data_IF_536737703971
#
_entry.id   IF_536737703971
#
_cell.length_a   1.000
_cell.length_b   1.000
_cell.length_c   1.000
_cell.angle_alpha   90.00
_cell.angle_beta   90.00
_cell.angle_gamma   90.00
#
_symmetry.space_group_name_H-M   'P 1'
#
loop_
_entity.id
_entity.type
_entity.pdbx_description
1 polymer ?
#
# COMPACT_ATOMS: atom_id res chain seq x y z
N UNK A 1 -40.71 49.79 22.94
CA UNK A 1 -40.31 48.90 21.08
C UNK A 1 -41.64 48.24 21.31
N UNK A 2 -42.45 48.82 19.64
CA UNK A 2 -43.50 49.00 19.26
C UNK A 2 -43.73 46.71 18.99
N UNK A 3 -45.00 46.92 20.05
CA UNK A 3 -45.70 45.11 19.94
C UNK A 3 -45.34 44.90 18.31
N UNK A 4 -45.54 45.81 17.47
CA UNK A 4 -46.08 44.90 15.74
C UNK A 4 -44.63 44.76 15.47
N UNK A 5 -43.34 45.27 15.56
CA UNK A 5 -42.15 45.47 15.60
C UNK A 5 -41.28 43.96 16.07
N UNK A 6 -41.86 43.44 17.45
CA UNK A 6 -41.29 42.02 17.60
C UNK A 6 -42.30 41.28 16.87
N UNK A 7 -43.71 41.16 16.92
CA UNK A 7 -44.11 39.99 15.66
C UNK A 7 -43.30 39.62 14.72
N UNK A 8 -42.84 40.59 13.71
CA UNK A 8 -42.70 40.83 12.08
C UNK A 8 -40.87 40.41 12.13
N UNK A 9 -40.35 40.98 13.31
CA UNK A 9 -38.97 39.84 14.01
C UNK A 9 -38.78 38.65 14.26
N UNK A 10 -39.99 38.07 14.99
CA UNK A 10 -40.35 36.56 15.03
C UNK A 10 -40.46 35.60 13.84
N UNK A 11 -41.70 36.47 12.87
CA UNK A 11 -41.34 36.07 11.79
C UNK A 11 -40.52 35.48 10.26
N UNK A 12 -39.40 36.71 10.57
CA UNK A 12 -38.37 36.54 9.62
C UNK A 12 -37.58 36.15 10.50
N UNK A 13 -37.46 35.70 12.06
CA UNK A 13 -36.25 34.62 12.11
C UNK A 13 -36.97 32.97 11.54
N UNK A 14 -38.41 32.92 12.34
CA UNK A 14 -38.76 31.67 11.55
C UNK A 14 -38.45 31.47 10.13
N UNK A 15 -38.52 32.35 9.22
CA UNK A 15 -38.26 32.16 7.68
C UNK A 15 -36.86 31.95 7.65
N UNK A 16 -36.29 32.37 8.00
CA UNK A 16 -34.87 32.21 7.97
C UNK A 16 -34.32 30.84 8.33
N UNK A 17 -34.87 29.96 9.92
CA UNK A 17 -34.84 29.49 10.06
C UNK A 17 -35.14 28.27 9.25
N UNK A 18 -36.32 28.29 8.50
CA UNK A 18 -36.90 27.28 7.63
C UNK A 18 -36.13 27.65 6.02
N UNK A 19 -35.59 28.29 5.76
CA UNK A 19 -34.92 28.38 4.78
C UNK A 19 -32.95 28.12 4.69
N UNK A 20 -32.83 28.05 6.39
CA UNK A 20 -31.55 27.48 6.35
C UNK A 20 -31.73 25.65 6.40
N UNK A 21 -33.04 24.86 6.21
CA UNK A 21 -33.35 23.35 6.13
C UNK A 21 -33.17 23.51 4.41
N UNK A 22 -33.39 24.26 3.68
CA UNK A 22 -33.71 23.99 2.34
C UNK A 22 -32.31 23.67 1.65
N UNK A 23 -31.14 23.54 1.94
CA UNK A 23 -29.85 23.06 1.53
C UNK A 23 -29.44 21.68 1.84
N UNK A 24 -30.51 20.97 1.53
CA UNK A 24 -30.27 19.51 1.55
C UNK A 24 -29.43 19.40 0.42
N UNK A 25 -28.26 19.14 0.47
CA UNK A 25 -26.72 18.82 -0.76
C UNK A 25 -28.25 17.28 -0.71
N UNK A 26 -28.31 17.39 -2.20
CA UNK A 26 -28.87 16.40 -2.63
C UNK A 26 -27.74 15.49 -2.92
N UNK A 27 -27.40 14.32 -2.24
CA UNK A 27 -26.34 13.23 -1.76
C UNK A 27 -27.25 12.33 -2.91
N UNK A 28 -26.47 12.43 -3.75
CA UNK A 28 -26.94 11.49 -4.80
C UNK A 28 -26.73 9.60 -4.19
N UNK A 29 -27.64 9.39 -3.83
CA UNK A 29 -27.75 7.89 -3.97
C UNK A 29 -26.35 7.12 -4.44
N UNK A 30 -24.88 6.93 -4.39
CA UNK A 30 -24.32 5.57 -5.34
C UNK A 30 -25.01 4.63 -5.04
N UNK A 31 -25.63 4.40 -6.42
CA UNK A 31 -26.57 3.01 -6.83
C UNK A 31 -26.21 1.79 -6.29
N UNK A 32 -24.51 1.71 -6.30
CA UNK A 32 -23.89 0.84 -5.99
C UNK A 32 -22.81 1.26 -4.88
N UNK A 33 -22.73 0.07 -3.98
CA UNK A 33 -21.33 0.45 -3.22
C UNK A 33 -20.49 0.26 -3.15
N UNK A 34 -19.52 0.33 -3.87
CA UNK A 34 -18.32 -0.71 -4.17
C UNK A 34 -17.70 -1.21 -2.68
N UNK A 35 -17.86 -2.37 -3.07
CA UNK A 35 -17.73 -3.91 -2.34
C UNK A 35 -16.42 -3.54 -1.41
N UNK A 36 -15.29 -3.58 -2.10
CA UNK A 36 -14.11 -2.69 -1.34
C UNK A 36 -13.94 -1.17 -1.70
N UNK A 37 -13.22 -0.82 -0.40
CA UNK A 37 -12.74 0.59 -0.24
C UNK A 37 -11.11 0.46 0.43
N UNK A 38 -10.87 1.46 -0.08
CA UNK A 38 -9.27 1.92 -0.22
C UNK A 38 -8.87 2.84 1.36
N UNK A 39 -8.28 2.77 2.23
CA UNK A 39 -7.72 3.62 3.28
C UNK A 39 -6.38 3.55 3.42
N UNK A 40 -5.81 4.80 3.52
CA UNK A 40 -4.91 5.33 2.90
C UNK A 40 -4.38 5.48 4.61
N UNK A 41 -3.47 4.49 5.05
CA UNK A 41 -2.83 4.51 6.02
C UNK A 41 -1.90 5.24 6.41
N UNK A 42 -0.43 4.77 5.70
CA UNK A 42 0.21 6.44 5.94
C UNK A 42 0.57 6.85 4.32
N UNK A 43 0.44 8.21 4.76
CA UNK A 43 1.02 8.83 3.18
C UNK A 43 1.30 10.34 3.47
N UNK A 44 1.85 11.56 2.69
CA UNK A 44 2.31 12.34 2.99
C UNK A 44 3.64 12.61 4.73
N UNK A 45 2.97 13.42 5.31
CA UNK A 45 4.22 13.31 6.58
C UNK A 45 4.13 11.98 7.31
N UNK A 46 3.23 11.49 7.12
CA UNK A 46 3.29 9.76 8.21
C UNK A 46 3.32 8.64 7.13
N UNK A 47 3.92 9.02 5.84
CA UNK A 47 5.06 8.24 5.07
C UNK A 47 6.64 8.03 5.82
N UNK A 48 6.93 6.53 5.36
CA UNK A 48 8.03 5.99 6.18
C UNK A 48 8.79 5.74 5.40
N UNK A 49 10.26 5.49 5.44
CA UNK A 49 11.23 4.65 5.01
C UNK A 49 11.23 3.24 4.40
N UNK A 50 10.67 2.79 5.54
CA UNK A 50 9.97 1.37 5.53
C UNK A 50 9.09 0.93 6.43
N UNK A 51 8.09 -0.32 5.93
CA UNK A 51 7.44 -1.01 6.97
C UNK A 51 7.73 -2.18 7.27
N UNK A 52 7.67 -2.94 8.60
CA UNK A 52 7.88 -4.00 8.88
C UNK A 52 6.17 -4.80 8.96
N UNK A 53 6.11 -6.19 7.69
CA UNK A 53 4.99 -6.71 8.47
C UNK A 53 4.88 -8.19 8.22
N UNK A 54 4.02 -8.64 8.63
CA UNK A 54 3.69 -10.11 9.27
C UNK A 54 2.40 -10.62 8.91
N UNK A 55 2.32 -11.74 9.24
CA UNK A 55 0.66 -12.44 9.42
C UNK A 55 0.99 -13.79 10.33
N UNK A 56 0.01 -14.41 11.19
CA UNK A 56 -0.34 -15.31 12.10
C UNK A 56 -0.54 -16.57 11.09
N UNK A 57 -1.31 -16.10 9.41
CA UNK A 57 -1.83 -16.44 8.49
C UNK A 57 -1.15 -17.03 7.17
N UNK A 58 -0.01 -16.34 7.49
CA UNK A 58 1.05 -16.30 6.25
C UNK A 58 1.17 -14.86 5.32
N UNK A 59 2.02 -14.70 4.66
CA UNK A 59 1.56 -13.77 3.77
C UNK A 59 2.48 -14.32 2.61
N UNK A 60 1.23 -13.67 1.40
CA UNK A 60 1.73 -13.85 0.17
C UNK A 60 1.60 -12.18 -0.69
N UNK A 61 2.50 -11.94 -1.25
CA UNK A 61 3.16 -10.90 -1.99
C UNK A 61 2.85 -10.87 -3.47
N UNK A 62 1.68 -9.86 -4.10
CA UNK A 62 2.13 -9.66 -5.18
C UNK A 62 2.51 -8.18 -5.81
N UNK A 63 2.61 -8.36 -7.19
CA UNK A 63 2.55 -6.93 -7.65
C UNK A 63 1.42 -7.03 -8.58
N UNK A 64 0.90 -5.57 -9.09
CA UNK A 64 0.20 -5.82 -9.91
C UNK A 64 0.45 -4.60 -10.98
N UNK A 65 0.36 -5.67 -12.03
CA UNK A 65 0.86 -5.20 -13.45
C UNK A 65 -0.40 -4.52 -14.24
N UNK A 66 -1.01 -3.28 -14.34
CA UNK A 66 -2.23 -3.01 -15.48
C UNK A 66 -3.24 -4.54 -14.54
N UNK A 67 -3.41 -3.85 -14.08
CA UNK A 67 -4.72 -4.98 -13.30
C UNK A 67 -4.28 -6.10 -13.26
N UNK A 68 -3.18 -7.33 -13.49
CA UNK A 68 -2.83 -8.37 -13.32
C UNK A 68 -1.91 -8.79 -12.27
N UNK A 69 -2.40 -9.25 -11.44
CA UNK A 69 -1.46 -9.44 -9.94
C UNK A 69 -0.73 -10.63 -10.00
N UNK A 70 0.91 -10.48 -9.89
CA UNK A 70 1.53 -11.36 -10.22
C UNK A 70 2.27 -11.97 -8.80
N UNK A 71 2.31 -12.90 -8.71
CA UNK A 71 2.63 -13.68 -6.96
C UNK A 71 3.96 -13.36 -7.27
N UNK A 72 5.05 -13.08 -6.38
CA UNK A 72 6.69 -13.37 -6.05
C UNK A 72 7.15 -13.52 -4.64
N UNK A 73 6.40 -13.57 -3.79
CA UNK A 73 6.57 -14.29 -2.84
C UNK A 73 5.43 -14.90 -1.62
N UNK A 74 6.26 -15.82 -1.36
CA UNK A 74 5.05 -16.86 0.07
C UNK A 74 5.79 -16.48 1.22
N UNK A 75 5.64 -16.09 2.44
CA UNK A 75 6.15 -16.34 3.56
C UNK A 75 5.59 -16.47 4.79
N UNK A 76 5.61 -16.92 6.01
CA UNK A 76 5.52 -17.26 7.19
C UNK A 76 6.14 -16.28 7.92
N UNK A 77 7.25 -15.39 7.57
CA UNK A 77 8.33 -14.47 8.36
C UNK A 77 7.29 -13.32 8.38
N UNK A 78 8.44 -12.31 9.20
CA UNK A 78 8.55 -10.80 8.90
C UNK A 78 9.23 -10.56 8.13
N UNK A 79 8.40 -9.67 7.36
CA UNK A 79 8.91 -9.40 5.68
C UNK A 79 9.08 -7.82 6.21
N UNK A 80 10.31 -6.51 5.13
CA UNK A 80 10.37 -5.18 5.55
C UNK A 80 9.93 -4.96 3.76
N UNK A 81 9.21 -4.49 4.01
CA UNK A 81 9.04 -3.42 2.27
C UNK A 81 9.66 -1.84 2.55
N UNK A 82 10.54 -1.53 1.91
CA UNK A 82 11.24 -0.34 1.74
C UNK A 82 11.38 0.33 0.55
N UNK A 83 11.93 1.54 0.87
CA UNK A 83 12.26 2.05 -0.69
C UNK A 83 13.67 1.72 -0.58
N UNK A 84 14.56 1.67 -2.12
CA UNK A 84 15.72 1.06 -2.13
C UNK A 84 16.82 2.04 -2.24
N UNK A 85 16.75 3.15 -1.28
CA UNK A 85 17.43 4.70 -1.40
C UNK A 85 18.56 4.40 -0.20
N UNK A 86 19.14 3.21 0.76
CA UNK A 86 19.80 3.25 1.47
C UNK A 86 21.08 2.85 1.55
N UNK A 87 21.62 2.46 2.48
CA UNK A 87 23.04 1.87 2.57
C UNK A 87 23.07 0.54 1.86
N UNK A 88 23.72 0.13 0.68
CA UNK A 88 23.38 -1.08 0.32
C UNK A 88 22.84 -0.95 -1.12
N UNK A 89 21.84 -0.40 -1.48
CA UNK A 89 21.38 0.16 -2.87
C UNK A 89 21.73 0.26 -4.16
N UNK A 90 22.97 -0.42 -4.18
CA UNK A 90 23.63 -0.46 -5.64
C UNK A 90 23.90 -1.92 -5.84
N UNK A 91 23.59 -2.40 -7.07
CA UNK A 91 23.14 -3.65 -7.31
C UNK A 91 23.56 -3.74 -9.29
N UNK A 92 24.21 -5.31 -9.02
CA UNK A 92 25.07 -5.23 -10.38
C UNK A 92 23.14 -5.82 -11.44
N UNK A 93 23.21 -5.54 -12.36
CA UNK A 93 22.25 -5.65 -13.45
C UNK A 93 22.77 -7.00 -14.32
N UNK A 94 22.53 -7.86 -14.44
CA UNK A 94 22.21 -9.11 -15.42
C UNK A 94 21.36 -8.63 -16.48
N UNK A 95 22.46 -8.44 -18.19
CA UNK A 95 22.25 -7.20 -19.17
C UNK A 95 20.87 -8.34 -19.75
N UNK A 96 20.31 -9.66 -19.09
CA UNK A 96 19.05 -9.81 -20.42
C UNK A 96 17.52 -9.42 -19.63
N UNK A 97 16.67 -9.56 -20.39
CA UNK A 97 14.92 -8.76 -19.88
C UNK A 97 14.58 -9.75 -20.17
N UNK A 98 13.86 -10.37 -19.24
CA UNK A 98 12.50 -11.53 -19.00
C UNK A 98 11.10 -10.76 -19.44
N UNK A 99 10.10 -11.50 -20.20
CA UNK A 99 9.03 -10.92 -20.24
C UNK A 99 7.79 -11.81 -19.20
N UNK A 100 8.39 -12.82 -18.23
CA UNK A 100 7.53 -13.12 -17.49
C UNK A 100 8.48 -12.95 -16.04
N UNK A 101 7.85 -12.78 -14.71
CA UNK A 101 8.20 -13.03 -13.41
C UNK A 101 8.91 -14.44 -13.35
N UNK A 102 8.08 -15.48 -13.82
CA UNK A 102 8.61 -16.81 -13.77
C UNK A 102 10.22 -17.14 -14.45
N UNK A 103 10.69 -16.65 -15.98
CA UNK A 103 11.69 -16.82 -16.15
C UNK A 103 12.77 -15.98 -15.60
N UNK A 104 12.43 -14.89 -14.84
CA UNK A 104 13.33 -14.03 -13.96
C UNK A 104 13.99 -15.05 -12.45
N UNK A 105 12.14 -15.28 -12.11
CA UNK A 105 12.57 -15.78 -11.08
C UNK A 105 13.64 -17.53 -10.95
N UNK A 106 13.50 -18.45 -11.77
CA UNK A 106 13.76 -19.39 -12.56
C UNK A 106 15.49 -18.95 -12.67
N UNK A 107 15.90 -17.98 -13.00
CA UNK A 107 17.54 -17.66 -13.65
C UNK A 107 17.88 -17.27 -12.01
N UNK A 108 17.13 -15.57 -11.01
CA UNK A 108 17.27 -15.75 -9.99
C UNK A 108 17.62 -17.35 -9.27
N UNK A 109 16.73 -17.85 -9.41
CA UNK A 109 16.84 -19.22 -8.28
C UNK A 109 18.14 -20.13 -8.91
N UNK A 110 18.75 -20.28 -9.94
CA UNK A 110 19.82 -20.37 -10.83
C UNK A 110 21.12 -20.51 -10.58
N UNK A 111 20.69 -18.92 -10.78
CA UNK A 111 22.50 -18.02 -10.25
C UNK A 111 22.32 -18.08 -8.51
N UNK A 112 21.84 -18.15 -7.63
CA UNK A 112 21.33 -18.16 -5.87
C UNK A 112 21.66 -19.75 -6.00
N UNK A 113 21.58 -20.77 -6.24
CA UNK A 113 22.19 -21.94 -6.06
C UNK A 113 23.72 -21.98 -6.66
N UNK A 114 23.87 -21.59 -7.51
CA UNK A 114 25.58 -21.41 -7.40
C UNK A 114 26.30 -20.25 -6.20
N UNK A 115 25.44 -19.49 -5.15
CA UNK A 115 26.18 -18.62 -4.45
C UNK A 115 26.03 -17.31 -4.84
N UNK A 116 25.33 -17.02 -5.99
CA UNK A 116 25.03 -15.66 -5.97
C UNK A 116 23.78 -15.05 -5.22
N UNK A 117 23.68 -13.58 -4.57
CA UNK A 117 23.04 -13.17 -3.85
C UNK A 117 22.38 -12.36 -4.94
N UNK A 118 21.08 -12.89 -5.43
CA UNK A 118 20.00 -12.54 -6.40
C UNK A 118 18.58 -12.11 -6.08
N UNK A 119 18.05 -11.57 -6.90
CA UNK A 119 16.70 -11.16 -6.91
C UNK A 119 15.73 -10.87 -8.14
N UNK A 120 14.58 -11.21 -8.34
CA UNK A 120 13.96 -10.86 -9.74
C UNK A 120 13.46 -9.20 -9.25
N UNK A 121 13.28 -8.43 -10.27
CA UNK A 121 13.21 -7.26 -10.33
C UNK A 121 12.12 -6.61 -11.45
N UNK A 122 10.95 -6.41 -11.27
CA UNK A 122 10.14 -5.33 -12.16
C UNK A 122 10.61 -4.04 -12.53
N UNK A 123 11.54 -3.57 -13.93
CA UNK A 123 11.97 -2.57 -14.22
C UNK A 123 11.19 -1.49 -14.81
N UNK A 124 11.01 0.01 -14.67
CA UNK A 124 11.07 0.96 -15.06
C UNK A 124 10.87 1.07 -16.76
N UNK A 125 11.24 -0.18 -17.56
CA UNK A 125 10.81 -0.05 -18.50
C UNK A 125 10.37 -1.44 -19.03
N UNK A 126 9.56 -2.08 -18.25
CA UNK A 126 8.55 -2.99 -18.22
C UNK A 126 9.16 -4.57 -18.63
N UNK A 127 10.17 -4.63 -17.70
CA UNK A 127 10.58 -5.97 -18.45
C UNK A 127 11.35 -6.67 -16.76
N UNK A 128 10.83 -7.67 -16.84
CA UNK A 128 11.63 -8.53 -15.72
C UNK A 128 13.14 -8.79 -15.94
N UNK A 129 13.88 -8.52 -14.71
CA UNK A 129 15.39 -8.58 -15.24
C UNK A 129 15.52 -9.27 -13.46
N UNK A 130 17.09 -9.86 -13.18
CA UNK A 130 17.84 -10.18 -12.29
C UNK A 130 18.72 -9.17 -12.07
N UNK A 131 18.97 -9.23 -10.79
CA UNK A 131 19.86 -8.41 -10.07
C UNK A 131 20.53 -9.04 -8.74
N UNK A 132 21.92 -8.26 -8.93
CA UNK A 132 22.80 -9.01 -7.92
C UNK A 132 23.85 -8.44 -7.35
N UNK A 133 23.73 -8.93 -5.42
CA UNK A 133 24.41 -8.38 -4.38
C UNK A 133 23.35 -7.06 -3.98
N UNK A 134 24.11 -6.00 -3.46
CA UNK A 134 23.59 -5.22 -2.60
C UNK A 134 25.28 -4.64 -1.90
N UNK A 135 25.69 -3.39 -2.97
CA UNK A 135 27.02 -2.58 -2.72
C UNK A 135 26.13 -1.44 -2.11
N UNK A 136 27.79 -0.65 -1.20
CA UNK A 136 27.43 0.65 -0.80
C UNK A 136 27.68 1.77 -0.90
N UNK A 137 28.31 1.47 -2.39
CA UNK A 137 28.97 2.41 -3.30
C UNK A 137 29.06 2.15 -5.03
N UNK A 138 29.10 2.88 -5.82
CA UNK A 138 29.41 2.87 -7.15
C UNK A 138 30.52 2.01 -7.67
N UNK A 139 31.60 2.37 -6.94
CA UNK A 139 32.74 2.00 -7.53
C UNK A 139 32.85 0.10 -6.56
N UNK A 140 32.22 -0.24 -5.31
CA UNK A 140 31.77 -1.49 -4.41
C UNK A 140 31.29 -2.61 -5.75
N UNK A 141 30.25 -1.45 -6.06
CA UNK A 141 29.49 -2.67 -7.08
C UNK A 141 30.56 -3.08 -8.56
N UNK A 142 31.03 -1.75 -9.11
CA UNK A 142 31.89 -2.01 -10.57
C UNK A 142 33.28 -2.73 -10.30
N UNK A 143 33.54 -2.73 -9.37
CA UNK A 143 34.96 -3.66 -8.84
C UNK A 143 34.11 -4.90 -8.42
N UNK A 144 33.12 -5.08 -7.99
CA UNK A 144 32.47 -6.52 -7.96
C UNK A 144 32.22 -7.46 -9.20
N UNK A 145 31.70 -6.39 -10.55
CA UNK A 145 31.39 -6.68 -11.54
C UNK A 145 32.80 -7.86 -12.36
N UNK A 146 33.16 -7.97 -12.43
CA UNK A 146 34.58 -8.81 -12.82
C UNK A 146 34.85 -9.86 -12.37
N UNK A 147 34.19 -10.30 -10.75
CA UNK A 147 34.53 -11.48 -9.97
C UNK A 147 33.09 -11.92 -10.65
N UNK A 148 32.21 -11.25 -10.52
CA UNK A 148 30.51 -11.66 -10.79
C UNK A 148 30.52 -12.68 -12.55
N UNK A 149 31.00 -11.88 -13.30
CA UNK A 149 31.36 -12.27 -14.77
C UNK A 149 32.19 -13.74 -14.94
N UNK A 150 33.18 -13.89 -14.31
CA UNK A 150 34.19 -15.13 -14.40
C UNK A 150 33.76 -16.19 -13.42
N UNK A 151 32.43 -15.74 -12.65
CA UNK A 151 31.44 -16.88 -11.68
C UNK A 151 30.01 -17.51 -12.38
N UNK A 152 29.89 -16.48 -12.79
CA UNK A 152 28.05 -16.19 -13.13
C UNK A 152 28.22 -16.28 -14.93
N UNK A 153 27.49 -17.34 -15.42
CA UNK A 153 27.11 -17.59 -16.94
C UNK A 153 26.34 -16.05 -17.14
N UNK A 154 26.92 -15.53 -18.47
CA UNK A 154 25.84 -14.42 -18.71
C UNK A 154 26.80 -12.81 -18.89
N UNK A 155 26.39 -11.90 -19.31
CA UNK A 155 26.45 -10.93 -19.53
C UNK A 155 25.98 -9.37 -17.98
N UNK A 156 26.67 -8.83 -17.76
CA UNK A 156 26.51 -8.14 -16.93
C UNK A 156 28.08 -6.63 -16.99
N UNK A 157 27.00 -5.56 -17.30
CA UNK A 157 27.37 -4.42 -17.67
C UNK A 157 27.08 -2.59 -17.24
N UNK A 158 26.09 -3.64 -16.69
CA UNK A 158 25.36 -1.97 -15.83
C UNK A 158 24.92 -2.62 -14.14
N UNK A 159 24.63 -1.49 -13.76
CA UNK A 159 25.01 -1.01 -12.48
C UNK A 159 23.73 -0.35 -11.70
N UNK A 160 22.60 -0.37 -11.27
CA UNK A 160 21.75 0.61 -10.90
C UNK A 160 22.12 1.13 -9.63
N UNK A 161 21.58 2.24 -9.62
CA UNK A 161 21.66 3.32 -8.23
C UNK A 161 20.63 2.84 -7.15
N UNK A 162 21.00 3.68 -6.13
CA UNK A 162 19.67 3.98 -4.85
C UNK A 162 18.56 5.08 -5.67
N UNK A 163 17.46 4.19 -5.88
CA UNK A 163 16.17 4.99 -6.10
C UNK A 163 15.09 4.96 -5.20
N UNK A 164 14.41 6.53 -4.59
CA UNK A 164 13.17 6.41 -3.49
C UNK A 164 12.27 6.23 -3.90
N UNK A 165 11.81 5.68 -5.92
CA UNK A 165 11.03 5.55 -6.60
C UNK A 165 10.96 4.01 -6.61
N UNK A 166 11.88 3.19 -5.77
CA UNK A 166 11.80 1.51 -6.08
C UNK A 166 11.03 1.16 -4.75
N UNK A 167 10.92 0.18 -4.98
CA UNK A 167 9.96 -0.75 -3.79
C UNK A 167 10.88 -2.43 -3.84
N UNK A 168 11.33 -2.38 -2.58
CA UNK A 168 12.23 -3.57 -2.05
C UNK A 168 11.45 -4.57 -0.84
N UNK A 169 11.20 -5.76 -1.32
CA UNK A 169 11.11 -6.80 -0.50
C UNK A 169 11.59 -7.31 0.02
N UNK A 170 11.99 -7.69 1.44
CA UNK A 170 13.24 -8.60 2.32
C UNK A 170 12.82 -9.16 3.01
N UNK A 171 13.28 -10.45 3.82
CA UNK A 171 12.92 -10.81 4.64
C UNK A 171 13.71 -10.11 5.92
N UNK A 172 13.11 -9.99 7.24
CA UNK A 172 13.19 -9.29 8.15
C UNK A 172 14.98 -9.78 8.87
N UNK A 173 15.27 -11.21 8.94
CA UNK A 173 15.80 -11.95 9.91
C UNK A 173 17.04 -11.72 9.04
N UNK A 174 16.97 -12.45 7.99
CA UNK A 174 18.17 -12.61 6.89
C UNK A 174 18.49 -11.41 6.47
N UNK A 175 18.06 -10.38 6.07
CA UNK A 175 18.36 -9.07 4.89
C UNK A 175 18.12 -9.74 3.49
N UNK A 176 18.09 -10.68 3.33
CA UNK A 176 17.76 -11.36 2.19
C UNK A 176 16.46 -10.45 1.33
N UNK A 177 17.10 -9.98 0.06
CA UNK A 177 16.03 -9.44 -0.88
C UNK A 177 15.07 -10.27 -2.02
N UNK A 178 14.05 -9.81 -1.76
CA UNK A 178 13.16 -11.40 -1.81
C UNK A 178 12.73 -11.01 -3.47
N UNK A 179 12.32 -9.28 -3.98
CA UNK A 179 11.77 -8.91 -4.95
C UNK A 179 12.30 -7.40 -4.99
N UNK A 180 12.24 -6.67 -6.01
CA UNK A 180 12.36 -5.16 -6.49
C UNK A 180 11.20 -4.86 -7.28
N UNK A 181 10.52 -3.66 -7.44
CA UNK A 181 9.54 -2.82 -8.08
C UNK A 181 10.29 -1.68 -8.49
N UNK A 182 10.88 -1.40 -9.54
CA UNK A 182 11.37 -0.18 -9.69
C UNK A 182 10.57 0.73 -11.36
N UNK A 183 8.91 -0.21 -10.54
CA UNK A 183 8.18 0.63 -11.31
C UNK A 183 7.27 1.50 -10.46
N UNK A 184 6.78 3.10 -10.61
CA UNK A 184 5.97 3.28 -9.32
C UNK A 184 4.13 3.14 -9.51
N UNK A 185 4.32 3.09 -11.02
CA UNK A 185 2.72 2.31 -11.51
C UNK A 185 2.51 0.78 -11.13
N UNK A 186 3.58 0.11 -11.12
CA UNK A 186 2.80 -1.21 -10.88
C UNK A 186 3.35 -1.55 -8.87
N UNK A 187 2.44 -1.40 -7.84
CA UNK A 187 1.99 -1.40 -6.76
C UNK A 187 2.12 -2.27 -6.54
N UNK A 188 3.07 -3.09 -5.22
CA UNK A 188 3.05 -4.40 -4.00
C UNK A 188 2.17 -4.28 -2.91
N UNK A 189 1.30 -5.70 -3.46
CA UNK A 189 0.20 -5.55 -2.46
C UNK A 189 0.50 -7.15 -1.72
N UNK A 190 0.57 -6.94 -0.51
CA UNK A 190 0.93 -7.63 0.49
C UNK A 190 -0.89 -8.74 1.00
N UNK A 191 -0.97 -9.72 0.67
CA UNK A 191 -2.19 -10.80 1.10
C UNK A 191 -1.94 -11.55 2.43
N UNK A 192 -3.01 -12.63 2.77
CA UNK A 192 -2.97 -13.43 3.94
C UNK A 192 -3.31 -14.71 3.11
N UNK A 193 -2.35 -15.59 3.43
CA UNK A 193 -2.33 -17.01 2.46
C UNK A 193 -3.77 -17.62 2.72
N UNK A 194 -3.93 -17.84 4.08
CA UNK A 194 -4.69 -18.49 4.56
C UNK A 194 -6.11 -17.35 4.82
N UNK A 195 -6.66 -17.10 3.85
CA UNK A 195 -7.84 -16.61 4.19
C UNK A 195 -9.33 -16.15 4.77
N UNK A 196 -9.60 -15.64 5.76
CA UNK A 196 -10.68 -16.39 6.44
C UNK A 196 -11.49 -14.88 6.92
N UNK A 197 -12.85 -14.51 7.34
CA UNK A 197 -13.35 -13.34 7.96
C UNK A 197 -12.58 -12.90 9.07
N UNK A 198 -11.86 -13.79 9.58
CA UNK A 198 -10.93 -13.21 10.73
C UNK A 198 -9.51 -13.17 10.37
N UNK A 199 -8.95 -13.13 8.87
CA UNK A 199 -7.85 -13.07 8.74
C UNK A 199 -7.10 -11.48 8.97
N UNK A 200 -5.80 -11.56 9.25
CA UNK A 200 -5.45 -9.80 9.86
C UNK A 200 -3.92 -9.97 9.04
N UNK A 201 -3.12 -9.03 9.07
CA UNK A 201 -1.65 -8.95 9.19
C UNK A 201 -1.43 -7.84 9.53
N UNK A 202 -0.33 -8.16 10.35
CA UNK A 202 0.84 -6.69 11.31
C UNK A 202 1.14 -5.76 10.16
N UNK A 203 0.85 -4.64 10.25
CA UNK A 203 2.09 -3.19 9.75
C UNK A 203 2.42 -2.81 10.93
N UNK A 204 4.15 -2.40 10.86
CA UNK A 204 4.78 -1.75 12.33
C UNK A 204 3.84 -2.43 13.96
N UNK A 205 3.63 -3.43 13.70
CA UNK A 205 2.80 -4.26 15.06
C UNK A 205 1.35 -3.73 15.03
N UNK A 206 0.95 -3.25 13.91
CA UNK A 206 -0.72 -2.40 14.43
C UNK A 206 -1.49 -3.94 13.31
N UNK A 207 -2.54 -4.59 13.63
CA UNK A 207 -3.30 -5.25 13.03
C UNK A 207 -4.18 -4.81 11.85
N UNK A 208 -4.40 -5.16 10.76
CA UNK A 208 -5.14 -4.44 9.98
C UNK A 208 -5.79 -5.50 8.73
N UNK A 209 -7.28 -5.51 8.63
CA UNK A 209 -7.90 -6.47 7.67
C UNK A 209 -7.84 -6.11 6.37
N UNK A 210 -8.10 -7.10 5.73
CA UNK A 210 -7.86 -6.43 4.14
C UNK A 210 -6.69 -7.18 3.62
N UNK A 211 -5.83 -6.31 2.59
CA UNK A 211 -4.90 -6.35 1.86
C UNK A 211 -4.29 -4.52 2.26
N UNK A 212 -2.75 -5.48 2.12
CA UNK A 212 -1.85 -4.20 2.30
C UNK A 212 -1.48 -3.51 0.98
N UNK A 213 -1.43 -2.43 0.55
CA UNK A 213 -0.75 -2.00 -0.77
C UNK A 213 0.31 -1.59 -0.83
N UNK A 214 1.32 -0.62 -1.20
CA UNK A 214 2.65 -0.18 -1.26
C UNK A 214 2.72 0.30 -2.18
N UNK A 215 2.73 1.35 -2.30
CA UNK A 215 2.86 2.48 -3.91
C UNK A 215 3.81 3.47 -3.44
N UNK A 216 4.47 3.66 -4.73
CA UNK A 216 5.50 5.69 -4.26
C UNK A 216 4.48 6.23 -4.82
N UNK A 217 3.91 7.31 -4.04
CA UNK A 217 3.60 8.44 -4.71
C UNK A 217 4.59 9.95 -4.37
N UNK A 218 4.08 10.58 -5.23
CA UNK A 218 4.58 12.11 -5.37
C UNK A 218 5.84 12.01 -5.48
N UNK A 219 6.86 12.99 -4.43
CA UNK A 219 8.73 13.29 -4.52
C UNK A 219 8.94 12.10 -3.41
N UNK A 220 8.60 10.46 -4.14
CA UNK A 220 9.46 9.46 -3.11
C UNK A 220 8.49 9.05 -2.16
N UNK A 221 7.34 8.77 -2.06
CA UNK A 221 6.30 8.78 -0.73
C UNK A 221 6.22 7.64 -1.02
N UNK A 222 6.77 6.53 0.09
CA UNK A 222 6.43 5.39 0.15
C UNK A 222 5.24 4.96 1.22
N UNK A 223 4.03 5.20 0.63
CA UNK A 223 2.47 4.97 0.78
C UNK A 223 2.22 3.88 1.41
N UNK A 224 1.39 3.40 2.17
CA UNK A 224 0.39 2.39 2.61
C UNK A 224 -0.97 2.68 2.38
N UNK A 225 -1.60 1.96 1.57
CA UNK A 225 -3.16 1.77 1.23
C UNK A 225 -3.59 0.35 2.03
N UNK A 226 -4.81 0.18 2.81
CA UNK A 226 -5.83 -0.61 3.03
C UNK A 226 -6.74 -1.05 2.32
N UNK A 227 -6.62 -1.66 1.51
CA UNK A 227 -7.71 -2.41 0.88
C UNK A 227 -8.56 -3.34 1.48
N UNK A 228 -9.94 -3.19 2.00
CA UNK A 228 -10.67 -4.09 2.70
C UNK A 228 -11.97 -4.34 2.76
N UNK A 229 -12.54 -5.30 2.36
CA UNK A 229 -14.40 -5.12 2.17
C UNK A 229 -14.95 -3.25 2.85
N UNK A 230 -15.93 -3.04 2.65
CA UNK A 230 -16.42 -1.92 3.28
C UNK A 230 -17.11 -1.89 4.55
N UNK A 231 -17.63 -3.54 4.90
CA UNK A 231 -18.14 -3.70 5.89
C UNK A 231 -17.14 -4.17 7.13
N UNK A 232 -16.06 -4.55 6.32
CA UNK A 232 -14.90 -4.69 7.55
C UNK A 232 -14.38 -3.09 7.95
N UNK A 233 -14.50 -2.35 7.07
CA UNK A 233 -14.16 -1.02 7.50
C UNK A 233 -15.03 -0.45 8.62
N UNK A 234 -16.33 -0.61 8.28
CA UNK A 234 -17.61 -0.19 9.00
C UNK A 234 -17.46 -0.85 10.58
N UNK A 235 -17.20 -2.21 10.17
CA UNK A 235 -16.51 -3.22 11.75
C UNK A 235 -15.79 -2.20 12.50
N UNK A 236 -14.06 -1.93 11.88
CA UNK A 236 -12.90 -1.01 12.72
C UNK A 236 -13.64 -0.16 13.07
N UNK A 237 -14.86 0.96 12.48
CA UNK A 237 -14.67 2.16 13.09
C UNK A 237 -16.04 2.58 14.09
N UNK A 238 -16.80 1.79 13.76
CA UNK A 238 -18.12 1.61 14.70
C UNK A 238 -17.36 1.55 16.34
N UNK A 239 -17.12 0.54 16.15
CA UNK A 239 -15.92 -0.25 18.00
C UNK A 239 -15.03 1.19 18.41
N UNK A 240 -14.43 1.74 17.25
CA UNK A 240 -13.08 2.75 17.97
C UNK A 240 -14.18 4.33 18.47
N UNK A 241 -15.39 4.27 17.59
CA UNK A 241 -15.76 5.41 17.75
C UNK A 241 -16.74 5.35 19.16
N UNK A 242 -17.80 5.10 19.22
CA UNK A 242 -18.42 4.61 20.43
C UNK A 242 -18.65 3.45 21.16
N UNK A 243 -17.48 2.82 21.28
CA UNK A 243 -17.36 1.30 21.93
C UNK A 243 -18.27 0.09 21.99
N UNK A 244 -17.93 -0.68 21.56
CA UNK A 244 -18.54 -1.93 21.74
C UNK A 244 -19.39 -2.52 22.40
N UNK A 245 -19.83 -1.65 23.72
CA UNK A 245 -20.66 -1.57 24.49
C UNK A 245 -22.11 -0.79 24.73
N UNK A 246 -21.65 -0.07 23.41
CA UNK A 246 -23.34 0.92 23.24
C UNK A 246 -24.49 -0.15 23.33
N UNK A 247 -25.49 0.97 22.79
CA UNK A 247 -26.85 0.35 22.44
C UNK A 247 -26.98 0.23 21.46
N UNK A 248 -27.69 -1.07 20.72
CA UNK A 248 -28.12 -1.70 19.53
C UNK A 248 -27.88 -0.39 18.59
N UNK A 249 -29.02 -0.02 19.03
CA UNK A 249 -29.47 1.25 18.23
C UNK A 249 -28.78 2.05 17.74
N UNK A 250 -27.71 2.89 18.72
CA UNK A 250 -26.80 3.43 18.48
C UNK A 250 -25.28 2.72 17.75
N UNK A 251 -24.82 1.50 17.70
CA UNK A 251 -24.39 1.17 17.30
C UNK A 251 -24.74 0.72 15.67
N UNK A 252 -25.84 0.42 15.40
CA UNK A 252 -26.28 0.64 13.89
C UNK A 252 -27.00 1.81 13.13
N UNK A 253 -26.95 2.96 14.21
CA UNK A 253 -27.01 4.40 13.42
C UNK A 253 -25.41 5.17 13.18
N UNK A 254 -24.31 4.60 14.44
CA UNK A 254 -22.80 4.83 13.57
C UNK A 254 -22.38 4.10 12.85
N UNK A 255 -23.12 2.66 12.16
CA UNK A 255 -22.32 1.93 11.00
C UNK A 255 -23.29 2.43 9.92
N UNK A 256 -24.27 2.83 9.74
CA UNK A 256 -25.10 3.56 8.90
C UNK A 256 -24.51 5.56 8.70
N UNK A 257 -23.80 5.88 9.53
CA UNK A 257 -22.71 7.25 9.53
C UNK A 257 -21.11 6.66 8.88
N UNK A 258 -20.98 5.80 9.41
CA UNK A 258 -19.38 5.76 8.82
C UNK A 258 -19.71 4.84 7.59
N UNK A 259 -20.88 4.14 7.19
CA UNK A 259 -20.87 3.55 5.48
C UNK A 259 -21.02 5.02 4.99
N UNK A 260 -22.04 5.42 5.39
CA UNK A 260 -22.11 7.29 4.26
C UNK A 260 -21.46 7.88 4.09
N UNK A 261 -20.15 7.88 5.36
CA UNK A 261 -19.04 9.00 5.33
C UNK A 261 -17.96 8.03 4.70
N UNK A 262 -17.42 7.03 4.55
CA UNK A 262 -16.78 6.22 3.53
C UNK A 262 -17.31 6.43 2.03
N UNK A 263 -18.62 5.97 1.58
CA UNK A 263 -19.18 6.47 0.79
C UNK A 263 -19.12 7.84 -0.14
N UNK A 264 -19.10 8.69 0.84
CA UNK A 264 -19.19 10.26 0.14
C UNK A 264 -18.12 10.81 0.37
N UNK A 265 -16.82 10.11 0.76
CA UNK A 265 -15.46 10.88 0.85
C UNK A 265 -14.67 11.02 -0.75
N UNK A 266 -14.31 12.02 -1.00
CA UNK A 266 -12.87 12.33 -2.28
C UNK A 266 -12.57 12.91 -2.17
N UNK A 267 -12.04 13.47 -0.87
CA UNK A 267 -11.07 14.32 0.17
C UNK A 267 -9.41 13.66 -0.30
N UNK A 268 -9.38 12.63 -0.94
CA UNK A 268 -7.83 12.28 -1.22
C UNK A 268 -7.40 11.13 -2.22
N UNK A 269 -8.44 11.74 -3.64
CA UNK A 269 -8.58 11.27 -4.48
C UNK A 269 -6.65 10.84 -5.40
N UNK A 270 -6.01 12.57 -4.94
CA UNK A 270 -5.37 12.78 -5.44
C UNK A 270 -4.12 11.61 -4.97
N UNK A 271 -4.10 10.60 -4.03
CA UNK A 271 -3.60 9.89 -3.12
C UNK A 271 -3.94 8.31 -3.44
N UNK A 272 -5.04 8.47 -4.82
CA UNK A 272 -5.46 7.24 -5.14
C UNK A 272 -6.53 6.23 -4.00
N UNK A 273 -6.94 7.04 -2.89
CA UNK A 273 -7.58 6.38 -1.68
C UNK A 273 -8.90 7.02 -1.53
N UNK A 274 -10.00 6.29 -0.86
CA UNK A 274 -11.47 6.54 -0.40
C UNK A 274 -11.48 7.59 0.88
N UNK A 275 -10.89 7.20 1.62
CA UNK A 275 -10.57 7.66 3.25
C UNK A 275 -9.68 7.23 4.01
N UNK A 276 -9.09 8.35 4.99
CA UNK A 276 -8.10 8.22 5.70
C UNK A 276 -7.76 7.57 7.15
N UNK A 277 -7.28 6.50 7.64
CA UNK A 277 -7.19 6.08 9.22
C UNK A 277 -6.95 6.94 10.60
N UNK A 278 -7.23 8.54 10.15
CA UNK A 278 -7.24 9.56 10.93
C UNK A 278 -8.33 10.17 10.79
N UNK A 279 -8.19 11.25 11.64
CA UNK A 279 -8.97 12.53 11.63
C UNK A 279 -8.87 13.00 10.45
N UNK A 280 -9.04 13.88 9.33
CA UNK A 280 -8.82 14.30 7.96
C UNK A 280 -10.52 15.17 7.53
#
# INVERSE_FOLDING_TARGET
MNKKKRQRFSIILAMICLLSFSYANVANAVIYAPLYLQVGLFFGDTAKQSYTISSPFGLNMTININNQEIDFASSDKTLVVAKDNGEYSYHIVRDDNYTSYKEAYDMAVALSAAGASTFPVYSASGFWQVWLGSYASSDSAMNAIASVVARYPGSYSTITYPSSARILVRDKDTSRILFACDNPSAPVIAKTINTSNTSYMYIDNKPYRGNLEFTIFKSSELCVLNNLLLEYYVYGVVALEIGSNSPMESLKAQAVVARTYALCQNKHQEYGFDVCSTTC
#
